data_IF_649990191316
#
_entry.id   IF_649990191316
#
_cell.length_a   1.000
_cell.length_b   1.000
_cell.length_c   1.000
_cell.angle_alpha   90.00
_cell.angle_beta   90.00
_cell.angle_gamma   90.00
#
_symmetry.space_group_name_H-M   'P 1'
#
loop_
_entity.id
_entity.type
_entity.pdbx_description
1 polymer ?
#
# COMPACT_ATOMS: atom_id res chain seq x y z
N UNK A 1 -34.71 6.16 -3.58
CA UNK A 1 -33.82 6.61 -2.62
C UNK A 1 -32.39 5.47 -2.33
N UNK A 2 -33.10 4.21 -2.57
CA UNK A 2 -32.33 3.23 -2.27
C UNK A 2 -30.92 2.72 -3.13
N UNK A 3 -30.94 2.94 -4.66
CA UNK A 3 -30.02 2.78 -5.30
C UNK A 3 -28.64 2.97 -5.38
N UNK A 4 -28.58 4.79 -4.70
CA UNK A 4 -27.48 5.47 -5.05
C UNK A 4 -27.01 5.44 -3.94
N UNK A 5 -27.59 5.17 -2.31
CA UNK A 5 -26.72 4.76 -1.53
C UNK A 5 -25.85 3.29 -1.44
N UNK A 6 -26.68 2.40 -2.17
CA UNK A 6 -25.53 1.35 -2.25
C UNK A 6 -24.36 1.60 -3.50
N UNK A 7 -24.59 2.24 -4.45
CA UNK A 7 -23.63 2.96 -5.06
C UNK A 7 -22.86 3.27 -4.56
N UNK A 8 -23.08 4.36 -3.77
CA UNK A 8 -21.92 4.94 -3.07
C UNK A 8 -20.88 4.12 -1.91
N UNK A 9 -21.43 3.22 -1.36
CA UNK A 9 -21.39 2.16 -0.15
C UNK A 9 -20.12 1.04 -1.05
N UNK A 10 -20.69 0.82 -2.19
CA UNK A 10 -19.80 0.04 -2.87
C UNK A 10 -18.94 0.45 -3.17
N UNK A 11 -18.36 2.09 -3.76
CA UNK A 11 -17.38 2.62 -4.08
C UNK A 11 -16.38 2.97 -2.80
N UNK A 12 -16.90 3.38 -1.94
CA UNK A 12 -15.99 3.68 -1.00
C UNK A 12 -15.26 2.27 -0.49
N UNK A 13 -16.19 1.34 -0.33
CA UNK A 13 -15.73 -0.14 -0.35
C UNK A 13 -14.49 -0.32 -1.11
N UNK A 14 -14.78 -0.37 -2.49
CA UNK A 14 -13.49 -0.34 -3.30
C UNK A 14 -12.51 0.92 -3.03
N UNK A 15 -12.33 1.81 -2.76
CA UNK A 15 -11.32 2.87 -2.52
C UNK A 15 -10.71 2.34 -1.52
N UNK A 16 -11.59 1.83 -0.36
CA UNK A 16 -11.11 1.01 0.98
C UNK A 16 -10.02 0.29 1.16
N UNK A 17 -10.59 -1.08 -0.21
CA UNK A 17 -9.57 -1.86 -0.91
C UNK A 17 -8.57 -1.85 -1.45
N UNK A 18 -8.71 -0.31 -2.36
CA UNK A 18 -7.07 0.17 -2.96
C UNK A 18 -6.44 0.86 -2.18
N UNK A 19 -6.60 1.40 -0.92
CA UNK A 19 -5.81 2.13 0.10
C UNK A 19 -5.23 1.10 0.76
N UNK A 20 -5.82 0.09 1.64
CA UNK A 20 -5.35 -0.92 1.99
C UNK A 20 -4.15 -2.16 1.11
N UNK A 21 -4.47 -2.20 0.18
CA UNK A 21 -3.63 -2.50 -0.71
C UNK A 21 -2.63 -1.82 -0.79
N UNK A 22 -2.56 -0.76 -1.46
CA UNK A 22 -1.42 0.73 -1.75
C UNK A 22 -0.35 0.07 -0.50
N UNK A 23 -0.94 0.84 0.40
CA UNK A 23 -0.59 0.74 2.31
C UNK A 23 0.60 -0.53 1.98
N UNK A 24 0.12 -1.91 2.00
CA UNK A 24 0.51 -2.91 1.94
C UNK A 24 1.68 -2.85 1.35
N UNK A 25 1.46 -2.62 -0.18
CA UNK A 25 2.89 -2.52 -0.61
C UNK A 25 3.85 -1.57 -0.42
N UNK A 26 3.10 0.13 -0.38
CA UNK A 26 4.28 0.83 -0.15
C UNK A 26 4.61 0.28 1.61
N UNK A 27 4.60 -0.42 2.27
CA UNK A 27 4.89 -0.62 3.64
C UNK A 27 5.64 -1.89 3.44
N UNK A 28 5.82 -2.45 2.50
CA UNK A 28 6.64 -3.79 2.50
C UNK A 28 8.20 -3.08 1.18
N UNK A 29 7.75 -1.94 0.37
CA UNK A 29 8.61 -1.45 -0.22
C UNK A 29 9.91 -0.63 1.07
N UNK A 30 9.26 -0.24 1.87
CA UNK A 30 10.10 0.29 3.03
C UNK A 30 10.59 -0.29 4.03
N UNK A 31 10.02 -1.53 4.02
CA UNK A 31 10.41 -2.93 4.86
C UNK A 31 12.29 -3.18 4.22
N UNK A 32 11.83 -3.53 3.07
CA UNK A 32 12.72 -4.02 1.86
C UNK A 32 14.47 -3.41 2.15
N UNK A 33 13.80 -1.37 1.80
CA UNK A 33 14.71 -0.46 1.56
C UNK A 33 15.33 -0.37 2.76
N UNK A 34 14.74 -0.02 4.11
CA UNK A 34 15.31 -0.24 5.75
C UNK A 34 16.17 -1.31 5.76
N UNK A 35 15.79 -2.32 5.35
CA UNK A 35 16.93 -3.50 5.72
C UNK A 35 18.30 -3.42 4.82
N UNK A 36 17.90 -3.10 3.24
CA UNK A 36 18.94 -4.05 2.37
C UNK A 36 19.49 -2.19 1.21
N UNK A 37 18.51 -1.15 1.83
CA UNK A 37 19.46 -0.20 1.30
C UNK A 37 18.71 -0.02 -0.59
N UNK A 38 17.68 -1.07 -0.77
CA UNK A 38 17.84 -1.55 -1.94
C UNK A 38 15.98 -1.70 -2.30
N UNK A 39 15.39 -0.77 -3.57
CA UNK A 39 13.98 -0.70 -4.07
C UNK A 39 13.85 -2.01 -4.79
N UNK A 40 12.92 -2.70 -4.56
CA UNK A 40 12.02 -3.96 -4.77
C UNK A 40 11.35 -3.20 -6.32
N UNK A 41 11.76 -4.22 -7.22
CA UNK A 41 11.40 -3.40 -8.79
C UNK A 41 9.32 -4.42 -8.76
N UNK A 42 8.69 -3.72 -9.24
CA UNK A 42 7.37 -3.55 -9.77
C UNK A 42 6.84 -5.13 -9.25
N UNK A 43 8.11 -6.00 -10.05
CA UNK A 43 7.76 -7.45 -10.33
C UNK A 43 7.68 -8.25 -8.93
N UNK A 44 9.17 -7.73 -8.26
CA UNK A 44 9.28 -8.67 -6.98
C UNK A 44 8.10 -8.05 -5.85
N UNK A 45 7.78 -6.95 -6.08
CA UNK A 45 6.97 -6.13 -4.93
C UNK A 45 5.64 -7.37 -5.00
N UNK A 46 5.28 -7.58 -6.50
CA UNK A 46 3.98 -8.26 -6.68
C UNK A 46 4.31 -9.64 -6.68
N UNK A 47 5.92 -10.46 -6.58
CA UNK A 47 6.18 -12.01 -6.24
C UNK A 47 5.86 -11.78 -4.62
N UNK A 48 6.43 -10.80 -3.63
CA UNK A 48 6.37 -10.70 -2.11
C UNK A 48 4.71 -10.95 -1.90
N UNK A 49 3.55 -9.93 -2.66
CA UNK A 49 2.36 -9.99 -2.33
C UNK A 49 1.97 -11.15 -2.31
N UNK A 50 2.50 -12.15 -3.39
CA UNK A 50 1.94 -13.36 -3.87
C UNK A 50 2.17 -15.00 -2.50
N UNK A 51 3.40 -14.50 -2.21
CA UNK A 51 3.46 -14.81 -0.59
C UNK A 51 2.96 -14.34 0.40
N UNK A 52 2.80 -13.37 0.86
CA UNK A 52 1.86 -13.07 2.05
C UNK A 52 0.24 -13.49 1.52
N UNK A 53 0.25 -14.30 0.52
CA UNK A 53 -1.33 -14.91 0.89
C UNK A 53 -2.40 -14.00 1.17
N UNK A 54 -2.32 -12.60 0.14
CA UNK A 54 -3.23 -11.58 -0.71
C UNK A 54 -3.94 -12.63 -1.92
N UNK A 55 -5.38 -13.25 -1.99
CA UNK A 55 -5.20 -14.02 -2.54
C UNK A 55 -6.22 -13.23 -4.09
N UNK A 56 -5.55 -13.99 -5.20
CA UNK A 56 -5.67 -13.12 -6.21
C UNK A 56 -7.46 -13.55 -6.54
N UNK A 57 -8.58 -12.79 -6.29
CA UNK A 57 -9.75 -13.89 -6.04
C UNK A 57 -10.10 -13.42 -8.01
N UNK A 58 -9.66 -12.77 -8.71
CA UNK A 58 -9.67 -12.38 -9.84
C UNK A 58 -8.40 -12.39 -11.54
N UNK A 59 -8.69 -12.03 -12.15
CA UNK A 59 -7.97 -11.20 -13.15
C UNK A 59 -7.69 -9.85 -13.13
N UNK A 60 -9.03 -8.77 -12.63
CA UNK A 60 -8.84 -7.68 -12.35
C UNK A 60 -8.22 -7.66 -11.42
N UNK A 61 -7.82 -8.52 -10.23
CA UNK A 61 -7.02 -8.30 -8.86
C UNK A 61 -6.13 -7.93 -9.52
N UNK A 62 -5.03 -8.89 -10.33
CA UNK A 62 -4.33 -8.65 -11.19
C UNK A 62 -3.80 -7.78 -11.40
N UNK A 63 -4.30 -6.91 -12.46
CA UNK A 63 -4.02 -5.44 -12.89
C UNK A 63 -4.64 -4.34 -11.90
N UNK A 64 -4.78 -4.52 -11.00
CA UNK A 64 -5.22 -3.75 -9.86
C UNK A 64 -3.71 -3.59 -9.23
N UNK A 65 -3.14 -5.05 -9.13
CA UNK A 65 -2.43 -4.72 -7.76
C UNK A 65 -1.02 -4.30 -8.82
N UNK A 66 -1.07 -4.56 -10.30
CA UNK A 66 0.25 -4.19 -11.13
C UNK A 66 -0.06 -2.77 -11.18
N UNK A 67 -1.25 -1.84 -11.39
CA UNK A 67 -1.08 -0.57 -11.06
C UNK A 67 -0.83 -0.25 -10.19
N UNK A 68 -1.52 -0.87 -9.28
CA UNK A 68 -0.97 -0.24 -7.48
C UNK A 68 0.39 -0.08 -7.33
N UNK A 69 1.06 -1.53 -7.61
CA UNK A 69 2.44 -1.87 -7.66
C UNK A 69 3.05 -0.60 -8.11
N UNK A 70 3.09 -0.52 -9.58
CA UNK A 70 3.87 0.62 -10.09
C UNK A 70 3.40 2.32 -9.01
N UNK A 71 2.53 2.89 -8.94
CA UNK A 71 2.04 3.70 -8.38
C UNK A 71 3.14 4.05 -6.83
N UNK A 72 3.10 2.41 -6.11
CA UNK A 72 3.39 2.63 -4.39
C UNK A 72 5.17 2.95 -4.65
N UNK A 73 6.12 2.31 -5.13
CA UNK A 73 7.73 2.97 -5.74
C UNK A 73 7.77 4.41 -5.36
N UNK A 74 7.10 4.78 -6.23
CA UNK A 74 7.48 6.57 -6.21
C UNK A 74 7.14 7.15 -4.81
N UNK A 75 5.52 6.41 -4.30
CA UNK A 75 5.38 6.98 -3.16
C UNK A 75 6.24 6.88 -1.64
N UNK A 76 6.44 5.31 -2.40
CA UNK A 76 7.37 4.59 -0.86
C UNK A 76 8.65 6.04 -0.71
N UNK A 77 9.67 5.70 -1.60
CA UNK A 77 10.48 7.12 -1.90
C UNK A 77 10.49 8.18 -1.33
N UNK A 78 9.57 8.94 -1.45
CA UNK A 78 9.05 10.19 -1.73
C UNK A 78 8.46 10.18 0.51
N UNK A 79 8.32 8.80 0.80
CA UNK A 79 7.76 8.85 2.38
C UNK A 79 9.37 8.56 2.99
N UNK A 80 10.04 7.97 2.82
CA UNK A 80 11.56 7.82 2.81
C UNK A 80 12.44 9.03 2.98
N UNK A 81 12.25 10.05 2.21
CA UNK A 81 12.64 11.05 2.36
C UNK A 81 12.09 12.16 3.09
N UNK A 82 11.00 12.11 3.57
CA UNK A 82 10.43 13.06 4.15
C UNK A 82 10.72 12.50 5.77
N UNK A 83 10.44 11.25 5.89
CA UNK A 83 10.26 10.83 7.09
C UNK A 83 11.24 9.39 7.31
N UNK A 84 12.40 10.12 8.23
CA UNK A 84 13.49 9.45 8.45
C UNK A 84 13.33 8.04 9.68
N UNK A 85 11.79 8.31 10.30
CA UNK A 85 11.36 6.75 10.95
C UNK A 85 11.40 5.39 9.98
N UNK A 86 10.68 5.90 9.16
CA UNK A 86 10.06 5.05 8.21
C UNK A 86 11.57 4.13 7.31
N UNK A 87 12.83 4.66 7.41
CA UNK A 87 14.19 4.00 7.51
C UNK A 87 14.69 3.22 7.89
N UNK A 88 14.43 3.34 9.44
CA UNK A 88 14.42 2.46 10.57
C UNK A 88 14.55 1.32 10.19
N UNK A 89 15.22 0.08 10.32
CA UNK A 89 14.83 -1.49 10.24
C UNK A 89 14.42 -1.70 11.00
N UNK A 90 14.47 -1.79 12.82
CA UNK A 90 14.19 -2.27 13.94
C UNK A 90 12.58 -1.74 13.88
N UNK A 91 12.14 -0.68 13.76
CA UNK A 91 10.75 0.32 14.05
C UNK A 91 10.02 -0.60 12.61
N UNK A 92 10.78 -0.34 11.04
CA UNK A 92 9.30 -0.64 10.22
C UNK A 92 9.78 -2.24 10.10
N UNK A 93 10.38 -3.27 10.67
CA UNK A 93 9.90 -4.92 11.68
C UNK A 93 8.83 -4.76 11.99
N UNK A 94 8.72 -3.39 13.50
CA UNK A 94 8.15 -3.87 14.94
C UNK A 94 7.05 -3.55 13.95
N UNK A 95 6.35 -2.88 12.72
CA UNK A 95 5.29 -2.30 12.44
C UNK A 95 4.27 -3.72 11.90
N UNK A 96 5.18 -5.33 11.56
CA UNK A 96 4.68 -5.98 11.20
C UNK A 96 4.70 -6.98 12.42
N UNK A 97 3.47 -7.93 12.16
CA UNK A 97 3.11 -8.54 13.47
C UNK A 97 3.57 -10.20 13.21
N UNK A 98 3.58 -11.04 11.87
CA UNK A 98 3.88 -12.02 12.07
C UNK A 98 4.86 -12.45 10.48
N UNK A 99 5.61 -11.31 9.75
CA UNK A 99 6.59 -10.60 8.84
C UNK A 99 5.28 -10.98 7.52
N UNK A 100 3.98 -11.15 7.58
CA UNK A 100 2.67 -11.31 6.91
C UNK A 100 1.80 -9.74 6.80
N UNK A 101 1.58 -9.54 8.16
CA UNK A 101 0.45 -8.94 8.84
C UNK A 101 1.07 -7.64 9.34
N UNK A 102 1.11 -6.36 8.99
CA UNK A 102 0.82 -5.08 9.43
C UNK A 102 0.18 -4.56 10.42
N UNK A 103 0.72 -4.23 12.00
CA UNK A 103 -0.28 -3.94 13.27
C UNK A 103 -1.00 -2.55 12.61
N UNK A 104 -2.06 -2.45 12.29
CA UNK A 104 -3.02 -1.43 11.88
C UNK A 104 -2.89 -0.05 12.80
N UNK A 105 -2.43 -0.37 14.12
CA UNK A 105 -2.41 0.51 14.67
C UNK A 105 -1.16 1.29 15.21
N UNK A 106 0.05 0.68 14.80
CA UNK A 106 1.17 1.47 14.44
C UNK A 106 1.24 2.64 13.40
N UNK A 107 2.02 3.50 14.38
CA UNK A 107 1.94 5.31 14.06
C UNK A 107 2.48 5.23 12.71
N UNK A 108 3.52 3.79 12.32
CA UNK A 108 4.17 3.85 10.83
C UNK A 108 3.07 3.44 9.72
N UNK A 109 2.44 2.80 10.08
CA UNK A 109 1.26 2.25 9.62
C UNK A 109 0.63 3.65 8.83
N UNK A 110 -0.15 4.28 9.85
CA UNK A 110 -1.12 5.24 10.21
C UNK A 110 -0.62 6.14 9.09
N UNK A 111 0.56 6.36 9.01
CA UNK A 111 1.16 7.37 8.20
C UNK A 111 1.35 7.00 6.71
N UNK A 112 1.45 5.70 6.52
CA UNK A 112 1.67 5.29 5.42
C UNK A 112 0.54 4.96 4.60
N UNK A 113 -0.54 5.07 5.50
CA UNK A 113 -2.14 4.54 4.94
C UNK A 113 -2.63 6.25 5.23
N UNK A 114 -2.14 7.02 5.47
CA UNK A 114 -2.74 8.22 5.07
C UNK A 114 -2.08 9.00 4.06
N UNK A 115 -0.61 8.93 3.69
CA UNK A 115 -0.23 9.00 2.34
C UNK A 115 -0.71 8.23 1.26
N UNK A 116 -0.85 6.71 1.52
CA UNK A 116 -1.68 6.26 0.55
C UNK A 116 -3.09 6.95 0.13
N UNK A 117 -3.74 6.94 0.87
CA UNK A 117 -5.41 8.07 0.68
C UNK A 117 -5.24 9.33 0.67
N UNK A 118 -4.25 10.16 0.29
CA UNK A 118 -4.04 11.04 -0.60
C UNK A 118 -3.37 10.75 -1.40
N UNK A 119 -3.39 10.05 -1.83
CA UNK A 119 -2.49 10.29 -3.17
C UNK A 119 -3.42 9.27 -4.35
N UNK A 120 -4.83 8.23 -3.40
CA UNK A 120 -5.73 7.53 -4.46
C UNK A 120 -6.52 8.78 -4.79
N UNK A 121 -6.92 10.08 -3.35
CA UNK A 121 -8.20 10.79 -3.70
C UNK A 121 -7.67 12.11 -4.51
N UNK A 122 -6.33 12.19 -4.37
CA UNK A 122 -5.94 13.38 -6.16
C UNK A 122 -5.95 12.24 -7.14
N UNK A 123 -7.07 12.09 -7.40
CA UNK A 123 -7.47 12.30 -8.76
C UNK A 123 -6.48 13.38 -9.55
N UNK A 124 -5.83 13.34 -10.71
CA UNK A 124 -5.11 14.35 -11.51
C UNK A 124 -6.91 14.85 -12.36
N UNK A 125 -7.06 16.54 -11.85
CA UNK A 125 -8.18 17.39 -12.43
C UNK A 125 -7.94 16.67 -14.00
N UNK A 126 -8.53 15.81 -14.36
CA UNK A 126 -8.56 15.92 -16.09
C UNK A 126 -8.76 16.97 -16.89
N UNK A 127 -7.60 17.54 -17.26
CA UNK A 127 -6.92 18.30 -18.43
C UNK A 127 -6.30 19.42 -18.24
#
# INVERSE_FOLDING_TARGET
MSNARMTQAAFDCEVEAQVKLLTLIVALHLLVYAETRWWLSPSQAVGAMRRWHMPDSNAVDVTRRVMLSSRALPLAMRLAECHACLVDPAGMQATFTDHVHIDRRADRYLLIRAACQAALLRQPDGT
#
